data_IF_407058873399
#
_entry.id   IF_407058873399
#
_cell.length_a   1.000
_cell.length_b   1.000
_cell.length_c   1.000
_cell.angle_alpha   90.00
_cell.angle_beta   90.00
_cell.angle_gamma   90.00
#
_symmetry.space_group_name_H-M   'P 1'
#
loop_
_entity.id
_entity.type
_entity.pdbx_description
1 polymer ?
#
# COMPACT_ATOMS: atom_id res chain seq x y z
N UNK A 1 40.22 -17.96 -4.55
CA UNK A 1 39.44 -18.04 -5.74
C UNK A 1 38.18 -17.81 -5.33
N UNK A 2 37.94 -17.02 -6.22
CA UNK A 2 36.50 -16.19 -5.85
C UNK A 2 35.13 -17.24 -6.29
N UNK A 3 33.71 -17.43 -5.99
CA UNK A 3 32.41 -17.01 -6.48
C UNK A 3 31.43 -17.39 -5.50
N UNK A 4 30.92 -16.36 -4.12
CA UNK A 4 29.73 -15.26 -4.74
C UNK A 4 28.73 -16.09 -5.64
N UNK A 5 27.65 -16.55 -5.10
CA UNK A 5 26.17 -16.33 -4.58
C UNK A 5 25.38 -16.45 -3.36
N UNK A 6 25.20 -15.48 -2.02
CA UNK A 6 24.68 -14.26 -2.60
C UNK A 6 23.54 -14.08 -4.05
N UNK A 7 22.30 -15.19 -3.86
CA UNK A 7 21.63 -15.03 -4.36
C UNK A 7 19.98 -15.78 -3.98
N UNK A 8 19.16 -14.86 -3.32
CA UNK A 8 17.91 -15.63 -3.24
C UNK A 8 17.29 -17.07 -2.22
N UNK A 9 16.78 -16.84 -1.39
CA UNK A 9 15.39 -16.81 -1.17
C UNK A 9 14.78 -15.98 -0.13
N UNK A 10 14.08 -15.14 -0.43
CA UNK A 10 13.37 -13.96 0.07
C UNK A 10 12.69 -14.58 0.95
N UNK A 11 12.78 -14.34 2.30
CA UNK A 11 11.85 -14.17 3.67
C UNK A 11 11.20 -12.50 3.69
N UNK A 12 10.72 -12.61 2.55
CA UNK A 12 10.01 -11.35 2.34
C UNK A 12 8.32 -11.02 1.30
N UNK A 13 7.43 -12.56 2.03
CA UNK A 13 6.45 -12.66 1.16
C UNK A 13 5.60 -12.70 2.46
N UNK A 14 3.82 -11.84 1.77
CA UNK A 14 3.19 -12.46 3.05
C UNK A 14 2.32 -13.74 2.97
N UNK A 15 2.51 -14.65 3.79
CA UNK A 15 1.94 -15.69 3.97
C UNK A 15 0.23 -15.91 3.50
N UNK A 16 0.50 -16.66 2.01
CA UNK A 16 -1.12 -16.47 1.74
C UNK A 16 -1.13 -17.94 2.58
N UNK A 17 -2.38 -17.67 3.00
CA UNK A 17 -3.40 -18.61 3.11
C UNK A 17 -2.67 -19.76 4.17
N UNK A 18 -1.58 -19.25 5.18
CA UNK A 18 -0.91 -19.86 5.90
C UNK A 18 -0.84 -21.22 5.34
N UNK A 19 0.11 -21.65 3.96
CA UNK A 19 0.16 -22.40 3.26
C UNK A 19 2.20 -22.03 2.76
N UNK A 20 3.31 -22.69 3.26
CA UNK A 20 4.23 -21.94 2.38
C UNK A 20 4.89 -23.16 1.85
N UNK A 21 5.23 -22.41 0.41
CA UNK A 21 5.75 -22.94 -0.77
C UNK A 21 6.66 -22.45 -0.84
N UNK A 22 8.17 -23.76 -1.15
CA UNK A 22 9.27 -23.72 -1.28
C UNK A 22 9.62 -24.53 -2.77
N UNK A 23 10.89 -23.53 -2.86
CA UNK A 23 11.31 -23.99 -4.24
C UNK A 23 12.25 -24.75 -3.58
N UNK A 24 12.53 -26.06 -3.69
CA UNK A 24 13.70 -27.14 -2.85
C UNK A 24 15.18 -27.06 -4.18
N UNK A 25 14.81 -27.25 -5.34
CA UNK A 25 15.81 -27.13 -6.17
C UNK A 25 14.89 -26.87 -7.87
N UNK A 26 15.67 -26.33 -8.72
CA UNK A 26 15.16 -26.27 -10.01
C UNK A 26 14.11 -26.58 -10.27
N UNK A 27 13.83 -28.26 -10.17
CA UNK A 27 12.52 -29.04 -10.44
C UNK A 27 11.81 -29.42 -9.51
N UNK A 28 11.79 -29.12 -8.52
CA UNK A 28 11.27 -29.09 -7.22
C UNK A 28 10.14 -28.51 -6.41
N UNK A 29 8.82 -28.61 -6.28
CA UNK A 29 7.94 -27.53 -5.41
C UNK A 29 7.17 -28.16 -4.28
N UNK A 30 7.97 -27.65 -2.57
CA UNK A 30 7.21 -28.28 -1.68
C UNK A 30 5.89 -27.24 -0.94
N UNK A 31 4.90 -28.04 -0.55
CA UNK A 31 3.55 -27.48 -0.54
C UNK A 31 3.43 -27.76 0.94
N UNK A 32 4.02 -27.09 2.23
CA UNK A 32 4.35 -27.55 3.73
C UNK A 32 2.52 -26.44 4.16
N UNK A 33 2.37 -26.82 5.11
CA UNK A 33 1.17 -26.70 6.06
C UNK A 33 1.83 -26.43 7.79
N UNK A 34 1.92 -25.09 8.21
CA UNK A 34 1.99 -24.66 9.36
C UNK A 34 3.12 -24.71 9.92
N UNK A 35 4.52 -23.55 9.89
CA UNK A 35 5.51 -23.23 9.64
C UNK A 35 6.41 -24.12 9.46
N UNK A 36 7.05 -24.00 8.61
CA UNK A 36 8.03 -24.54 7.27
C UNK A 36 9.26 -23.98 7.84
N UNK A 37 10.06 -24.98 8.85
CA UNK A 37 11.52 -24.52 9.59
C UNK A 37 11.97 -25.86 9.73
N UNK A 38 11.22 -27.30 10.42
CA UNK A 38 11.62 -28.22 10.72
C UNK A 38 12.22 -29.34 9.82
N UNK A 39 10.86 -28.96 8.47
CA UNK A 39 11.29 -30.00 7.07
C UNK A 39 12.85 -29.45 6.56
N UNK A 40 12.93 -28.33 6.47
CA UNK A 40 14.01 -27.99 6.21
C UNK A 40 15.48 -28.33 6.79
N UNK A 41 15.69 -28.74 7.84
CA UNK A 41 16.71 -29.40 8.76
C UNK A 41 16.65 -30.91 8.40
N UNK A 42 15.69 -31.21 8.41
CA UNK A 42 15.54 -32.99 8.05
C UNK A 42 16.15 -33.03 7.04
N UNK A 43 15.48 -32.92 5.98
CA UNK A 43 15.50 -33.09 4.53
C UNK A 43 16.95 -32.35 3.73
N UNK A 44 18.28 -31.53 4.88
CA UNK A 44 19.42 -31.21 4.63
C UNK A 44 20.25 -32.17 5.17
N UNK A 45 19.54 -33.04 5.79
CA UNK A 45 20.70 -34.12 6.74
C UNK A 45 20.01 -35.28 6.19
N UNK A 46 19.43 -35.45 5.23
CA UNK A 46 18.98 -36.65 4.48
C UNK A 46 20.05 -36.29 2.93
N UNK A 47 20.12 -35.31 3.04
CA UNK A 47 20.60 -34.89 1.63
C UNK A 47 22.57 -34.81 1.71
N UNK A 48 22.92 -34.63 2.91
CA UNK A 48 23.81 -34.78 3.56
C UNK A 48 24.08 -36.39 3.56
N UNK A 49 23.79 -37.13 3.85
CA UNK A 49 23.58 -38.55 4.05
C UNK A 49 23.88 -39.23 2.62
N UNK A 50 23.34 -38.66 1.24
CA UNK A 50 23.30 -39.05 -0.08
C UNK A 50 24.21 -38.54 -0.72
N UNK A 51 25.46 -38.14 -0.03
CA UNK A 51 26.11 -37.60 -1.64
C UNK A 51 26.82 -39.35 -1.88
N UNK A 52 26.55 -39.80 -3.30
CA UNK A 52 27.70 -40.68 -3.68
C UNK A 52 29.19 -40.15 -4.68
N UNK A 53 30.32 -40.32 -3.62
CA UNK A 53 31.30 -40.41 -4.80
C UNK A 53 30.83 -41.20 -6.01
N UNK A 54 30.73 -40.54 -7.14
CA UNK A 54 31.22 -40.38 -8.06
C UNK A 54 30.69 -39.54 -9.06
N UNK A 55 31.38 -38.81 -10.70
CA UNK A 55 30.97 -38.68 -11.74
C UNK A 55 30.34 -39.53 -12.59
N UNK A 56 29.10 -39.21 -13.15
CA UNK A 56 28.90 -39.53 -14.35
C UNK A 56 28.18 -38.53 -15.31
N UNK A 57 27.98 -38.17 -16.43
CA UNK A 57 27.82 -37.54 -17.18
C UNK A 57 26.69 -38.29 -17.67
N UNK A 58 25.10 -37.61 -17.49
CA UNK A 58 23.84 -38.19 -17.70
C UNK A 58 23.82 -37.08 -18.72
N UNK A 59 23.75 -37.16 -19.91
CA UNK A 59 22.80 -36.07 -21.17
C UNK A 59 21.95 -36.00 -20.59
N UNK A 60 21.64 -34.71 -20.23
CA UNK A 60 19.89 -34.43 -20.10
C UNK A 60 18.95 -34.15 -21.44
N UNK A 61 17.68 -35.02 -21.28
CA UNK A 61 16.73 -35.40 -21.90
C UNK A 61 15.78 -34.13 -21.15
N UNK A 62 15.46 -33.08 -22.27
CA UNK A 62 15.02 -31.89 -21.43
C UNK A 62 13.31 -32.00 -21.45
N UNK A 63 12.87 -32.78 -20.48
CA UNK A 63 11.36 -33.16 -20.07
C UNK A 63 11.30 -33.32 -18.79
N UNK A 64 11.82 -32.29 -17.94
CA UNK A 64 11.46 -32.21 -16.61
C UNK A 64 10.36 -32.37 -16.20
N UNK A 65 9.71 -33.14 -15.63
CA UNK A 65 8.57 -32.91 -15.24
C UNK A 65 8.72 -32.05 -13.87
N UNK A 66 8.01 -30.84 -13.24
CA UNK A 66 8.00 -30.44 -11.75
C UNK A 66 7.39 -31.34 -10.86
N UNK A 67 8.69 -31.82 -9.97
CA UNK A 67 8.00 -32.92 -8.68
C UNK A 67 7.62 -32.22 -7.39
N UNK A 68 6.14 -32.68 -7.14
CA UNK A 68 5.86 -31.48 -5.92
C UNK A 68 5.36 -32.54 -4.60
N UNK A 69 6.29 -32.06 -3.66
CA UNK A 69 5.82 -32.48 -2.64
C UNK A 69 4.99 -32.35 -1.45
N UNK A 70 4.17 -32.88 -1.36
CA UNK A 70 3.30 -32.52 0.02
C UNK A 70 3.77 -33.08 1.50
N UNK A 71 3.86 -32.09 2.59
CA UNK A 71 4.46 -32.39 3.51
C UNK A 71 3.63 -32.26 5.01
N UNK A 72 3.50 -32.79 5.73
CA UNK A 72 2.35 -32.83 7.03
C UNK A 72 2.94 -32.75 8.13
N UNK A 73 3.42 -31.67 8.73
CA UNK A 73 4.09 -31.16 10.04
C UNK A 73 3.65 -31.93 11.14
N UNK A 74 2.68 -32.08 11.91
CA UNK A 74 1.80 -32.95 12.37
C UNK A 74 2.01 -34.23 12.47
N UNK A 75 1.82 -35.28 11.11
CA UNK A 75 2.61 -36.70 11.22
C UNK A 75 3.97 -36.63 11.47
N UNK A 76 4.81 -35.48 11.51
CA UNK A 76 5.95 -35.93 11.98
C UNK A 76 6.62 -36.22 13.49
N UNK A 77 5.12 -35.52 14.14
CA UNK A 77 5.83 -35.38 15.33
C UNK A 77 4.90 -35.98 15.99
N UNK A 78 5.35 -37.36 16.31
CA UNK A 78 4.43 -38.69 17.20
C UNK A 78 2.50 -38.04 18.18
N UNK A 79 2.00 -37.73 17.17
CA UNK A 79 0.45 -38.15 17.88
C UNK A 79 -0.06 -38.06 16.61
N UNK A 80 -1.74 -38.69 17.14
CA UNK A 80 -2.49 -39.00 16.73
C UNK A 80 -3.02 -39.13 15.40
N UNK A 81 -4.11 -40.32 14.52
CA UNK A 81 -4.19 -40.51 13.51
C UNK A 81 -5.14 -39.01 12.69
N UNK A 82 -5.38 -38.11 13.82
CA UNK A 82 -6.91 -37.36 13.64
C UNK A 82 -6.00 -36.13 12.92
N UNK A 83 -5.17 -35.52 12.07
CA UNK A 83 -5.38 -34.13 11.80
C UNK A 83 -4.76 -34.64 9.98
N UNK A 84 -5.25 -35.30 9.44
CA UNK A 84 -5.36 -35.11 8.06
C UNK A 84 -5.34 -33.60 7.23
N UNK A 85 -3.91 -33.33 7.09
CA UNK A 85 -4.36 -32.35 6.14
C UNK A 85 -5.29 -32.66 4.62
N UNK A 86 -5.97 -31.41 4.29
CA UNK A 86 -6.78 -32.00 3.56
C UNK A 86 -6.61 -31.24 2.13
N UNK A 87 -5.65 -32.28 1.03
CA UNK A 87 -5.00 -31.85 -0.22
C UNK A 87 -6.09 -31.66 -1.15
N UNK A 88 -7.19 -32.38 -0.89
CA UNK A 88 -8.42 -32.74 -1.97
C UNK A 88 -8.96 -30.87 -2.72
N UNK A 89 -8.13 -30.09 -2.42
CA UNK A 89 -8.66 -28.67 -2.67
C UNK A 89 -7.76 -28.37 -4.00
N UNK A 90 -6.23 -29.48 -4.05
CA UNK A 90 -5.56 -29.42 -5.88
C UNK A 90 -6.35 -29.71 -6.99
N UNK A 91 -7.90 -30.65 -6.59
CA UNK A 91 -9.00 -31.06 -7.30
C UNK A 91 -9.84 -29.55 -7.93
N UNK A 92 -9.66 -28.43 -7.33
CA UNK A 92 -10.63 -27.64 -7.32
C UNK A 92 -10.56 -26.61 -9.13
N UNK A 93 -9.39 -27.26 -9.56
CA UNK A 93 -9.08 -26.43 -10.77
C UNK A 93 -8.25 -27.51 -11.10
N UNK A 94 -7.98 -27.82 -13.09
CA UNK A 94 -7.32 -28.47 -13.79
C UNK A 94 -5.39 -27.68 -13.92
N UNK A 95 -4.63 -28.66 -13.01
CA UNK A 95 -3.56 -28.53 -13.22
C UNK A 95 -2.83 -27.86 -14.45
N UNK A 96 -1.92 -26.83 -14.70
CA UNK A 96 -1.59 -26.43 -15.48
C UNK A 96 -0.55 -27.08 -16.20
N UNK A 97 -0.32 -27.26 -17.55
CA UNK A 97 0.47 -27.94 -18.22
C UNK A 97 1.46 -27.35 -18.67
N UNK A 98 2.60 -28.27 -18.83
CA UNK A 98 4.28 -27.03 -19.49
C UNK A 98 4.34 -26.64 -20.80
N UNK A 99 4.56 -25.57 -21.00
CA UNK A 99 4.30 -24.37 -22.38
C UNK A 99 6.05 -25.06 -22.98
N UNK A 100 5.46 -26.04 -24.13
CA UNK A 100 6.92 -25.82 -25.00
C UNK A 100 7.88 -25.11 -24.81
N UNK A 101 9.33 -25.18 -24.55
CA UNK A 101 10.02 -23.34 -24.95
C UNK A 101 9.54 -22.68 -23.72
N UNK A 102 8.84 -22.67 -22.46
CA UNK A 102 9.22 -22.40 -21.32
C UNK A 102 9.86 -22.07 -20.57
N UNK A 103 10.04 -21.19 -19.49
CA UNK A 103 10.99 -20.75 -18.72
C UNK A 103 10.74 -21.96 -17.27
N UNK A 104 11.64 -22.59 -16.64
CA UNK A 104 11.29 -23.35 -15.46
C UNK A 104 10.71 -22.32 -14.51
N UNK A 105 11.19 -21.29 -14.13
CA UNK A 105 10.79 -20.20 -13.03
C UNK A 105 9.57 -19.57 -13.80
N UNK A 106 9.20 -19.31 -14.89
CA UNK A 106 7.44 -19.22 -15.19
C UNK A 106 6.56 -20.08 -14.79
N UNK A 107 6.95 -21.32 -15.48
CA UNK A 107 6.12 -22.17 -15.28
C UNK A 107 5.65 -22.65 -13.48
N UNK A 108 6.64 -22.54 -12.53
CA UNK A 108 6.87 -22.77 -11.23
C UNK A 108 6.06 -21.51 -10.61
N UNK A 109 5.68 -20.57 -11.23
CA UNK A 109 5.31 -19.11 -10.83
C UNK A 109 3.74 -19.35 -11.30
N UNK A 110 3.41 -20.24 -12.37
CA UNK A 110 2.05 -20.22 -12.61
C UNK A 110 1.48 -21.61 -11.94
N UNK A 111 2.43 -22.36 -11.45
CA UNK A 111 1.86 -23.89 -10.39
C UNK A 111 1.49 -23.17 -9.15
N UNK A 112 2.40 -22.26 -8.69
CA UNK A 112 2.03 -21.89 -7.10
C UNK A 112 0.83 -20.96 -7.65
N UNK A 113 0.59 -20.35 -8.51
CA UNK A 113 -0.74 -19.37 -8.81
C UNK A 113 -2.00 -20.28 -8.67
N UNK A 114 -1.66 -21.47 -9.87
CA UNK A 114 -3.02 -22.62 -9.66
C UNK A 114 -2.96 -22.88 -8.35
N UNK A 115 -2.29 -23.47 -7.66
CA UNK A 115 -2.52 -24.06 -6.20
C UNK A 115 -3.03 -23.02 -5.37
N UNK A 116 -2.88 -21.48 -5.49
CA UNK A 116 -3.14 -20.67 -4.41
C UNK A 116 -4.34 -20.31 -4.87
N UNK A 117 -4.76 -20.10 -6.51
CA UNK A 117 -6.06 -20.48 -7.25
C UNK A 117 -7.23 -21.37 -6.01
N UNK A 118 -6.89 -22.79 -6.59
CA UNK A 118 -7.31 -24.03 -5.91
C UNK A 118 -7.81 -23.74 -4.27
N UNK A 119 -6.95 -24.01 -3.36
CA UNK A 119 -7.05 -23.44 -2.23
C UNK A 119 -8.10 -22.50 -1.55
N UNK A 120 -7.90 -21.05 -2.73
CA UNK A 120 -9.09 -19.92 -2.37
C UNK A 120 -10.41 -20.72 -2.46
N UNK A 121 -10.55 -21.31 -3.82
CA UNK A 121 -11.66 -21.68 -4.42
C UNK A 121 -12.49 -23.00 -3.61
N UNK A 122 -11.61 -24.10 -2.68
CA UNK A 122 -12.37 -25.20 -1.88
C UNK A 122 -12.86 -24.43 -0.75
N UNK A 123 -11.42 -23.55 -0.55
CA UNK A 123 -11.51 -22.83 1.52
C UNK A 123 -12.43 -21.73 1.56
N UNK A 124 -12.77 -20.86 0.13
CA UNK A 124 -14.20 -20.38 0.23
C UNK A 124 -15.22 -20.59 0.39
N UNK A 125 -15.64 -21.67 -0.47
CA UNK A 125 -16.66 -21.91 -0.10
C UNK A 125 -17.05 -22.80 1.25
N UNK A 126 -16.26 -23.37 2.21
CA UNK A 126 -15.73 -23.53 3.94
C UNK A 126 -15.97 -22.38 4.93
N UNK A 127 -15.37 -21.59 4.17
CA UNK A 127 -15.03 -20.37 5.17
C UNK A 127 -15.46 -20.18 6.54
N UNK A 128 -17.14 -19.66 5.63
CA UNK A 128 -18.13 -19.47 6.71
C UNK A 128 -18.38 -20.43 8.14
N UNK A 129 -18.01 -21.96 7.34
CA UNK A 129 -18.34 -22.66 8.56
C UNK A 129 -17.29 -22.75 10.04
N UNK A 130 -16.08 -22.62 9.09
CA UNK A 130 -15.03 -22.51 9.55
C UNK A 130 -15.14 -21.52 10.45
N UNK A 131 -15.32 -20.21 10.17
CA UNK A 131 -15.25 -18.92 11.03
C UNK A 131 -16.45 -18.89 12.15
N UNK A 132 -17.58 -19.65 12.35
CA UNK A 132 -18.95 -19.76 12.93
C UNK A 132 -18.37 -21.06 13.85
N UNK A 133 -17.48 -21.57 13.29
CA UNK A 133 -16.87 -22.66 14.62
C UNK A 133 -15.85 -22.10 15.63
N UNK A 134 -15.10 -21.08 14.53
CA UNK A 134 -13.61 -20.53 15.41
C UNK A 134 -14.11 -19.45 16.18
N UNK A 135 -14.87 -18.74 15.86
CA UNK A 135 -15.55 -17.72 16.34
C UNK A 135 -17.00 -17.02 15.85
N UNK A 136 -18.36 -17.27 16.50
CA UNK A 136 -19.63 -16.88 16.37
C UNK A 136 -19.79 -15.18 15.92
N UNK A 137 -18.55 -14.71 16.99
CA UNK A 137 -18.72 -13.26 17.37
C UNK A 137 -18.13 -12.35 15.70
N UNK A 138 -17.26 -13.04 15.56
CA UNK A 138 -16.46 -12.77 13.93
C UNK A 138 -16.82 -13.34 12.98
N UNK A 139 -17.99 -14.26 12.94
CA UNK A 139 -18.75 -14.63 11.50
C UNK A 139 -20.18 -13.39 11.64
N UNK A 140 -20.52 -13.42 12.73
CA UNK A 140 -21.64 -11.83 12.75
C UNK A 140 -21.53 -10.55 12.36
N UNK A 141 -19.98 -10.39 12.17
CA UNK A 141 -18.94 -8.99 11.77
C UNK A 141 -19.12 -9.36 10.65
N UNK A 142 -18.46 -10.30 10.10
CA UNK A 142 -18.27 -10.54 8.62
C UNK A 142 -19.28 -10.63 7.72
N UNK A 143 -20.72 -11.10 8.29
CA UNK A 143 -21.87 -11.15 7.62
C UNK A 143 -22.44 -9.43 7.44
N UNK A 144 -21.98 -9.06 8.70
CA UNK A 144 -22.80 -7.28 8.14
C UNK A 144 -21.50 -6.59 7.33
N UNK A 145 -20.22 -7.01 7.12
CA UNK A 145 -19.59 -6.37 6.36
C UNK A 145 -19.74 -6.75 4.85
N UNK A 146 -20.23 -7.93 4.56
CA UNK A 146 -20.47 -8.36 3.19
C UNK A 146 -21.86 -7.75 2.36
N UNK A 147 -23.05 -7.29 3.70
CA UNK A 147 -24.25 -7.02 3.68
C UNK A 147 -24.25 -5.48 2.86
N UNK A 148 -22.91 -4.67 3.63
CA UNK A 148 -22.38 -3.27 3.79
C UNK A 148 -21.74 -2.98 2.56
N UNK A 149 -20.79 -4.36 1.81
CA UNK A 149 -20.46 -4.50 0.59
C UNK A 149 -20.95 -5.05 -0.42
N UNK A 150 -21.55 -4.61 -1.03
CA UNK A 150 -22.39 -4.83 -2.13
C UNK A 150 -21.53 -4.36 -2.98
N UNK A 151 -20.35 -4.77 -4.36
CA UNK A 151 -20.23 -4.36 -5.86
C UNK A 151 -20.90 -5.06 -6.50
N UNK A 152 -21.83 -3.73 -7.08
CA UNK A 152 -22.89 -3.71 -8.15
C UNK A 152 -22.56 -4.56 -9.54
N UNK A 153 -21.16 -5.33 -9.36
CA UNK A 153 -20.20 -6.13 -10.24
C UNK A 153 -19.82 -7.39 -9.87
N UNK A 154 -20.01 -7.64 -8.13
CA UNK A 154 -19.31 -9.26 -7.87
C UNK A 154 -17.99 -9.36 -7.51
N UNK A 155 -17.46 -8.46 -8.35
CA UNK A 155 -15.97 -8.81 -8.19
C UNK A 155 -15.46 -8.75 -7.14
N UNK A 156 -14.99 -7.60 -6.62
CA UNK A 156 -14.43 -7.48 -5.53
C UNK A 156 -14.93 -7.97 -3.98
N UNK A 157 -15.25 -8.98 -3.52
CA UNK A 157 -15.68 -9.44 -1.98
C UNK A 157 -15.40 -9.90 -0.90
N UNK A 158 -15.70 -9.72 0.28
CA UNK A 158 -14.49 -9.95 1.31
C UNK A 158 -14.22 -11.37 1.01
N UNK A 159 -13.19 -11.53 1.64
CA UNK A 159 -12.81 -12.54 1.70
C UNK A 159 -11.70 -13.02 3.09
N UNK A 160 -11.46 -13.86 3.55
CA UNK A 160 -11.18 -14.49 4.50
C UNK A 160 -10.67 -15.90 4.69
N UNK A 161 -9.62 -15.74 5.98
CA UNK A 161 -8.99 -17.46 6.42
C UNK A 161 -9.52 -17.56 7.35
N UNK A 162 -9.20 -18.62 8.35
CA UNK A 162 -9.01 -19.37 9.60
C UNK A 162 -8.13 -20.36 9.52
N UNK A 163 -7.26 -20.26 10.49
CA UNK A 163 -5.78 -21.21 10.73
C UNK A 163 -6.07 -21.39 12.15
N UNK A 164 -5.59 -22.71 12.59
CA UNK A 164 -5.38 -23.28 13.92
C UNK A 164 -3.95 -23.18 14.44
N UNK A 165 -4.06 -22.47 15.55
CA UNK A 165 -2.49 -22.26 15.77
C UNK A 165 -1.35 -23.26 16.31
N UNK A 166 -0.52 -23.54 16.47
CA UNK A 166 0.46 -24.88 16.69
C UNK A 166 0.45 -24.53 17.94
N UNK A 167 0.01 -24.93 18.79
CA UNK A 167 0.54 -25.34 20.18
C UNK A 167 -0.67 -25.92 20.68
N UNK A 168 -1.75 -26.99 20.32
CA UNK A 168 -2.41 -28.24 21.20
C UNK A 168 -3.49 -26.88 21.92
N UNK A 169 -3.19 -25.58 21.62
CA UNK A 169 -4.08 -24.63 22.72
C UNK A 169 -5.77 -24.03 22.11
N UNK A 170 -5.92 -24.99 21.06
CA UNK A 170 -7.38 -24.58 20.32
C UNK A 170 -7.33 -23.21 19.75
N UNK A 171 -6.61 -22.11 19.93
CA UNK A 171 -6.51 -20.65 19.62
C UNK A 171 -6.41 -20.84 17.79
N UNK A 172 -7.27 -19.87 17.13
CA UNK A 172 -7.52 -19.97 15.91
C UNK A 172 -6.67 -18.39 15.59
N UNK A 173 -5.91 -17.90 14.37
CA UNK A 173 -6.05 -17.14 13.38
C UNK A 173 -7.16 -16.70 12.99
N UNK A 174 -7.17 -15.83 12.76
CA UNK A 174 -8.66 -15.35 11.44
C UNK A 174 -7.60 -14.38 10.78
N UNK A 175 -8.05 -14.01 9.99
CA UNK A 175 -7.69 -12.90 8.90
C UNK A 175 -9.05 -13.16 7.80
N UNK A 176 -9.20 -10.99 7.94
CA UNK A 176 -10.42 -10.87 6.71
C UNK A 176 -9.46 -9.94 5.93
N UNK A 177 -9.61 -10.07 4.36
CA UNK A 177 -9.35 -8.99 3.66
C UNK A 177 -10.72 -8.16 3.13
N UNK A 178 -10.76 -7.13 3.44
CA UNK A 178 -12.29 -6.15 3.13
C UNK A 178 -11.83 -5.26 2.22
N UNK A 179 -12.55 -5.18 0.80
CA UNK A 179 -12.24 -3.95 -0.28
C UNK A 179 -13.16 -2.97 0.40
N UNK A 180 -12.30 -2.08 0.25
CA UNK A 180 -12.88 -0.30 0.91
C UNK A 180 -12.90 0.12 -0.86
N UNK A 181 -14.17 1.25 -0.69
CA UNK A 181 -14.29 2.41 -1.77
C UNK A 181 -14.92 1.54 -1.96
N UNK A 182 -16.17 0.81 -2.56
CA UNK A 182 -16.19 -0.15 -3.79
C UNK A 182 -17.72 0.39 -4.15
N UNK A 183 -17.78 1.01 -2.45
CA UNK A 183 -19.75 1.21 -3.49
C UNK A 183 -19.97 3.10 -3.06
N UNK A 184 -20.26 3.48 -4.53
CA UNK A 184 -20.45 4.86 -4.44
C UNK A 184 -19.27 5.78 -4.94
N UNK A 185 -18.08 5.56 -4.10
CA UNK A 185 -16.75 6.09 -4.31
C UNK A 185 -16.03 5.73 -5.25
N UNK A 186 -15.72 4.44 -5.69
CA UNK A 186 -14.68 4.08 -7.11
C UNK A 186 -13.84 4.80 -7.80
N UNK A 187 -15.44 5.25 -8.48
CA UNK A 187 -15.21 6.28 -9.62
C UNK A 187 -14.41 7.43 -9.14
N UNK A 188 -15.00 7.88 -8.24
CA UNK A 188 -14.93 9.22 -7.62
C UNK A 188 -12.69 8.96 -7.37
N UNK A 189 -12.94 7.93 -6.90
CA UNK A 189 -10.89 7.59 -6.17
C UNK A 189 -10.51 7.60 -7.45
N UNK A 190 -10.61 7.02 -8.08
CA UNK A 190 -10.15 6.85 -9.20
C UNK A 190 -10.02 7.96 -10.35
N UNK A 191 -10.91 8.52 -10.52
CA UNK A 191 -10.91 10.00 -10.85
C UNK A 191 -9.75 11.02 -10.60
N UNK A 192 -10.31 10.61 -9.10
CA UNK A 192 -9.43 11.97 -8.38
C UNK A 192 -7.66 11.49 -8.32
N UNK A 193 -7.29 10.07 -8.79
CA UNK A 193 -5.77 9.82 -8.42
C UNK A 193 -5.04 10.21 -10.15
N UNK A 194 -5.99 9.54 -10.73
CA UNK A 194 -5.70 10.09 -12.03
C UNK A 194 -5.60 11.92 -12.76
N UNK A 195 -6.48 12.33 -12.15
CA UNK A 195 -6.66 13.44 -12.41
C UNK A 195 -5.42 14.36 -11.27
N UNK A 196 -4.70 13.72 -10.08
CA UNK A 196 -3.45 13.91 -9.31
C UNK A 196 -2.25 13.91 -10.68
N UNK A 197 -2.35 12.93 -10.86
CA UNK A 197 -0.83 12.92 -11.96
C UNK A 197 -1.34 13.61 -13.29
N UNK A 198 -2.51 13.54 -13.48
CA UNK A 198 -2.36 15.13 -14.67
C UNK A 198 -1.97 16.15 -14.52
N UNK A 199 -2.30 16.68 -13.29
CA UNK A 199 -1.98 17.93 -12.63
C UNK A 199 -0.80 18.22 -12.23
N UNK A 200 -0.19 16.99 -11.50
CA UNK A 200 1.08 17.10 -11.28
C UNK A 200 2.10 17.01 -12.54
N UNK A 201 1.79 16.48 -13.78
CA UNK A 201 2.42 16.65 -14.82
C UNK A 201 2.23 17.92 -15.70
N UNK A 202 1.16 18.86 -15.27
CA UNK A 202 0.67 20.08 -16.03
C UNK A 202 1.68 21.15 -14.90
N UNK A 203 1.70 21.09 -13.78
CA UNK A 203 1.83 22.06 -12.99
C UNK A 203 3.82 22.16 -12.75
N UNK A 204 4.31 20.54 -12.90
CA UNK A 204 5.37 20.16 -12.76
C UNK A 204 6.72 20.67 -13.93
N UNK A 205 5.78 20.55 -15.14
CA UNK A 205 6.31 20.76 -16.48
C UNK A 205 7.17 19.44 -17.21
N UNK A 206 5.97 18.15 -16.16
CA UNK A 206 6.30 17.11 -16.55
C UNK A 206 5.88 16.80 -17.71
N UNK A 207 6.15 16.47 -19.29
CA UNK A 207 5.15 15.96 -20.23
C UNK A 207 4.19 14.81 -19.92
N UNK A 208 3.45 14.61 -20.01
CA UNK A 208 1.86 14.06 -19.86
C UNK A 208 2.35 12.51 -21.06
N UNK A 209 2.16 11.64 -20.49
CA UNK A 209 2.34 10.23 -21.63
C UNK A 209 0.92 9.30 -20.75
N UNK A 210 0.92 8.61 -21.64
CA UNK A 210 -0.20 8.11 -21.43
C UNK A 210 -0.17 6.46 -20.67
N UNK A 211 1.34 6.12 -20.68
CA UNK A 211 1.76 5.05 -19.75
C UNK A 211 1.19 5.93 -18.55
N UNK A 212 1.02 6.74 -18.00
CA UNK A 212 1.40 7.14 -16.78
C UNK A 212 -0.68 7.18 -16.37
N UNK A 213 -1.34 6.63 -17.40
CA UNK A 213 -2.85 6.59 -17.13
C UNK A 213 -3.69 5.64 -16.33
N UNK A 214 -3.86 5.42 -15.24
CA UNK A 214 -4.31 5.06 -14.20
C UNK A 214 -5.50 3.58 -14.91
N UNK A 215 -5.24 2.27 -14.80
CA UNK A 215 -5.80 1.06 -15.23
C UNK A 215 -6.80 0.49 -14.21
N UNK A 216 -6.51 0.93 -12.78
CA UNK A 216 -7.06 0.27 -11.47
C UNK A 216 -6.38 0.90 -10.46
N UNK A 217 -7.37 1.16 -9.61
CA UNK A 217 -7.56 1.66 -8.24
C UNK A 217 -7.68 0.63 -7.22
N UNK A 218 -7.13 -0.18 -6.05
CA UNK A 218 -7.44 -1.24 -5.60
C UNK A 218 -7.30 -0.87 -3.96
N UNK A 219 -8.75 -0.52 -3.32
CA UNK A 219 -8.07 0.00 -1.71
C UNK A 219 -8.80 -1.67 -0.93
N UNK A 220 -7.79 -2.29 -0.12
CA UNK A 220 -7.91 -3.43 0.92
C UNK A 220 -7.66 -2.92 2.21
N UNK A 221 -8.29 -3.17 3.38
CA UNK A 221 -8.05 -3.46 4.59
C UNK A 221 -7.56 -4.56 5.03
N UNK A 222 -6.78 -5.10 5.50
CA UNK A 222 -6.39 -6.60 5.86
C UNK A 222 -6.43 -6.90 7.50
N UNK A 223 -6.85 -7.01 8.28
CA UNK A 223 -7.04 -7.66 9.48
C UNK A 223 -7.20 -8.82 9.79
N UNK A 224 -6.45 -8.99 10.76
CA UNK A 224 -5.84 -10.20 11.64
C UNK A 224 -6.23 -10.43 13.31
N UNK A 225 -6.67 -11.35 13.13
CA UNK A 225 -7.61 -11.74 14.84
C UNK A 225 -6.94 -12.99 15.38
N UNK A 226 -6.31 -13.06 16.83
CA UNK A 226 -6.64 -14.55 17.74
C UNK A 226 -7.43 -14.66 18.04
N UNK A 227 -8.15 -15.88 18.06
CA UNK A 227 -9.29 -16.02 19.46
C UNK A 227 -8.91 -17.19 20.25
N UNK A 228 -9.42 -17.16 21.37
CA UNK A 228 -9.31 -18.03 22.16
C UNK A 228 -10.51 -19.02 22.23
N UNK A 229 -10.23 -20.42 21.44
CA UNK A 229 -11.39 -20.87 22.33
C UNK A 229 -12.17 -21.37 23.65
N UNK A 230 -11.23 -21.47 24.88
CA UNK A 230 -11.79 -21.44 26.05
C UNK A 230 -12.43 -20.22 26.67
N UNK A 231 -12.18 -19.38 26.31
CA UNK A 231 -12.91 -17.80 26.37
C UNK A 231 -13.67 -16.82 25.25
N UNK A 232 -13.84 -17.41 23.96
CA UNK A 232 -14.25 -16.65 23.13
C UNK A 232 -13.72 -15.45 22.90
N UNK A 233 -12.38 -15.32 23.89
CA UNK A 233 -12.00 -13.74 23.38
C UNK A 233 -11.54 -13.43 22.00
N UNK A 234 -11.53 -12.45 21.51
CA UNK A 234 -10.85 -11.98 20.38
C UNK A 234 -9.83 -10.96 20.80
N UNK A 235 -8.68 -10.92 19.62
CA UNK A 235 -7.83 -10.32 20.20
C UNK A 235 -7.50 -9.77 18.75
N UNK A 236 -7.52 -8.20 18.40
CA UNK A 236 -6.75 -7.91 16.85
C UNK A 236 -5.28 -7.43 17.49
N UNK A 237 -4.54 -8.53 16.13
CA UNK A 237 -3.24 -8.38 16.28
C UNK A 237 -2.56 -7.29 15.03
N UNK A 238 -3.22 -7.62 14.13
CA UNK A 238 -2.72 -6.26 12.93
C UNK A 238 -3.45 -6.11 12.16
N UNK A 239 -3.80 -5.14 11.98
CA UNK A 239 -4.60 -3.66 10.80
C UNK A 239 -3.82 -2.98 9.98
N UNK A 240 -3.73 -3.52 8.67
CA UNK A 240 -3.33 -2.72 8.22
C UNK A 240 -3.90 -1.91 6.56
N UNK A 241 -4.03 -1.05 5.76
CA UNK A 241 -4.72 -0.76 5.20
C UNK A 241 -3.49 -1.01 3.94
N UNK A 242 -4.03 -0.93 2.70
CA UNK A 242 -3.16 -1.17 1.20
C UNK A 242 -4.01 -0.66 0.29
N UNK A 243 -3.32 0.70 -0.36
CA UNK A 243 -3.44 0.82 -2.14
C UNK A 243 -2.88 0.28 -2.96
N UNK A 244 -3.24 -0.37 -3.75
CA UNK A 244 -2.50 -0.77 -5.19
C UNK A 244 -3.16 0.13 -6.56
N UNK A 245 -2.01 0.56 -6.80
CA UNK A 245 -2.47 1.11 -8.20
C UNK A 245 -2.09 0.53 -9.40
N UNK A 246 -2.46 0.12 -10.31
CA UNK A 246 -2.25 0.23 -12.11
C UNK A 246 -1.80 1.34 -12.82
N UNK A 247 -1.17 1.10 -13.78
CA UNK A 247 -0.86 1.94 -14.60
C UNK A 247 -1.25 1.12 -16.16
N UNK A 248 -1.21 1.91 -17.52
CA UNK A 248 -1.39 1.36 -18.36
C UNK A 248 0.00 1.06 -19.50
N UNK A 249 0.65 1.15 -18.37
CA UNK A 249 2.61 0.53 -18.64
C UNK A 249 2.33 -0.96 -18.12
N UNK A 250 2.02 -0.50 -16.50
CA UNK A 250 1.93 -2.16 -16.09
C UNK A 250 0.76 -3.38 -16.62
N UNK A 251 -0.13 -2.69 -16.89
CA UNK A 251 -1.11 -3.33 -17.90
C UNK A 251 -0.47 -3.81 -19.30
N UNK A 252 0.37 -3.51 -19.97
CA UNK A 252 0.82 -4.09 -20.89
C UNK A 252 1.90 -5.12 -20.91
N UNK A 253 2.69 -4.82 -19.78
CA UNK A 253 3.50 -5.63 -19.12
C UNK A 253 2.53 -7.23 -18.77
N UNK A 254 1.73 -7.32 -18.48
CA UNK A 254 0.48 -8.66 -17.87
C UNK A 254 0.91 -9.68 -19.00
N UNK A 255 0.95 -9.64 -20.30
CA UNK A 255 1.39 -11.02 -21.52
C UNK A 255 2.55 -11.13 -21.23
N UNK A 256 3.00 -12.72 -20.73
CA UNK A 256 3.96 -13.63 -20.91
C UNK A 256 5.62 -12.54 -20.69
N UNK A 257 5.82 -13.11 -19.65
CA UNK A 257 7.07 -13.56 -19.17
C UNK A 257 8.29 -12.13 -19.77
N UNK A 258 8.43 -11.15 -18.93
CA UNK A 258 9.39 -10.15 -18.98
C UNK A 258 10.23 -9.90 -17.18
N UNK A 259 11.19 -10.39 -17.14
CA UNK A 259 12.71 -9.98 -16.50
C UNK A 259 12.65 -8.70 -16.76
N UNK A 260 12.01 -8.03 -17.19
CA UNK A 260 12.54 -6.42 -17.58
C UNK A 260 12.37 -5.57 -16.69
N UNK A 261 13.54 -5.10 -15.83
CA UNK A 261 13.75 -3.83 -15.28
C UNK A 261 13.04 -2.93 -16.24
N UNK A 262 11.72 -3.10 -16.81
CA UNK A 262 11.28 -2.32 -17.64
C UNK A 262 11.42 -0.63 -16.88
N UNK A 263 12.13 0.12 -17.38
CA UNK A 263 12.16 1.82 -16.59
C UNK A 263 11.41 2.18 -15.64
N UNK A 264 11.37 2.11 -14.05
CA UNK A 264 10.83 2.82 -13.14
C UNK A 264 10.17 4.06 -13.24
N UNK A 265 11.37 4.56 -13.88
CA UNK A 265 11.44 6.23 -14.59
C UNK A 265 10.18 6.12 -15.30
N UNK A 266 9.34 5.28 -16.17
CA UNK A 266 8.01 5.79 -16.61
C UNK A 266 6.82 5.54 -15.97
N UNK A 267 6.72 5.40 -14.95
CA UNK A 267 5.38 5.15 -13.74
C UNK A 267 5.55 6.95 -13.01
N UNK A 268 3.93 6.66 -12.99
CA UNK A 268 4.17 7.88 -11.90
C UNK A 268 3.60 7.30 -10.14
N UNK A 269 3.36 5.89 -10.37
CA UNK A 269 2.72 4.83 -9.48
C UNK A 269 3.43 5.47 -8.39
N UNK A 270 4.90 5.49 -8.31
CA UNK A 270 4.99 5.81 -6.77
C UNK A 270 5.02 7.20 -6.26
N UNK A 271 5.30 8.17 -7.79
CA UNK A 271 4.73 9.57 -7.03
C UNK A 271 3.29 9.47 -6.04
N UNK A 272 2.13 8.90 -6.84
CA UNK A 272 1.17 8.87 -6.38
C UNK A 272 0.95 8.29 -5.06
N UNK A 273 1.38 6.80 -4.55
CA UNK A 273 2.02 6.48 -3.15
C UNK A 273 2.38 7.51 -2.05
N UNK A 274 3.35 8.46 -2.71
CA UNK A 274 3.96 9.29 -1.81
C UNK A 274 2.87 10.23 -1.45
N UNK A 275 1.80 10.57 -2.27
CA UNK A 275 0.74 11.59 -2.40
C UNK A 275 -0.13 10.91 -0.68
N UNK A 276 -0.47 9.68 -0.78
CA UNK A 276 -1.45 9.38 0.27
C UNK A 276 -0.99 9.28 1.37
N UNK A 277 -0.97 9.62 2.73
CA UNK A 277 -0.80 8.92 3.29
C UNK A 277 -1.92 8.32 4.08
N UNK A 278 -0.98 6.92 4.48
CA UNK A 278 -1.52 5.84 5.14
C UNK A 278 -1.51 5.54 6.26
N UNK A 279 -0.57 6.69 7.20
CA UNK A 279 -0.50 6.73 8.59
C UNK A 279 -1.92 7.41 9.19
N UNK A 280 -2.12 7.28 10.84
CA UNK A 280 -2.74 7.57 11.25
C UNK A 280 -4.01 8.00 11.20
N UNK A 281 -4.28 6.54 9.89
CA UNK A 281 -5.76 6.09 9.88
C UNK A 281 -6.65 5.41 10.98
N UNK A 282 -7.73 5.62 11.21
CA UNK A 282 -8.57 4.67 12.07
C UNK A 282 -8.40 3.51 12.38
N UNK A 283 -7.96 2.99 13.61
CA UNK A 283 -8.11 1.51 14.03
C UNK A 283 -9.25 0.98 14.16
N UNK A 284 -9.17 -0.35 13.96
CA UNK A 284 -10.45 -1.00 14.25
C UNK A 284 -9.93 -1.23 16.14
N UNK A 285 -11.50 -1.24 17.02
CA UNK A 285 -11.53 -0.77 18.09
C UNK A 285 -12.46 -1.87 18.58
N UNK A 286 -11.77 -3.49 18.65
CA UNK A 286 -12.84 -4.48 19.42
C UNK A 286 -12.77 -4.47 20.85
N UNK A 287 -13.67 -3.31 21.16
CA UNK A 287 -13.71 -2.87 23.04
C UNK A 287 -15.27 -3.97 22.69
N UNK A 288 -15.05 -4.38 23.85
CA UNK A 288 -16.38 -5.40 24.19
C UNK A 288 -17.92 -5.25 23.81
N UNK A 289 -18.23 -3.81 23.63
CA UNK A 289 -19.40 -3.47 23.45
C UNK A 289 -19.10 -2.19 22.51
N UNK A 290 -19.18 -2.08 21.31
CA UNK A 290 -20.13 -1.39 20.12
C UNK A 290 -18.93 -0.80 19.42
N UNK A 291 -18.03 -1.00 18.77
CA UNK A 291 -17.30 -0.50 17.73
C UNK A 291 -16.88 -1.82 16.78
N UNK A 292 -17.75 -2.43 16.09
CA UNK A 292 -17.46 -3.72 15.24
C UNK A 292 -17.33 -2.79 13.49
N UNK A 293 -17.30 -3.92 12.63
CA UNK A 293 -16.78 -3.15 11.31
C UNK A 293 -17.34 -2.62 10.55
N UNK A 294 -19.27 -2.87 11.22
CA UNK A 294 -20.16 -1.74 10.58
C UNK A 294 -19.54 -0.14 11.05
N UNK A 295 -19.60 -0.03 12.50
CA UNK A 295 -18.85 1.75 12.03
C UNK A 295 -17.39 1.98 11.73
N UNK A 296 -16.30 0.67 11.54
CA UNK A 296 -15.16 1.10 11.83
C UNK A 296 -15.04 1.39 10.30
N UNK A 297 -15.75 0.48 8.69
CA UNK A 297 -15.08 0.73 7.48
C UNK A 297 -15.85 1.66 6.75
N UNK A 298 -17.16 2.70 7.38
CA UNK A 298 -17.42 3.85 6.86
C UNK A 298 -16.54 4.77 7.29
N UNK A 299 -16.36 4.81 8.72
CA UNK A 299 -15.12 6.16 9.13
C UNK A 299 -13.92 5.35 8.88
N UNK A 300 -13.41 4.59 8.50
CA UNK A 300 -11.68 4.54 7.55
C UNK A 300 -12.26 5.07 6.02
N UNK A 301 -13.80 4.43 5.37
CA UNK A 301 -13.32 5.04 3.84
C UNK A 301 -13.62 6.12 3.56
N UNK A 302 -14.16 7.10 4.72
CA UNK A 302 -14.04 8.35 4.88
C UNK A 302 -12.87 9.07 5.02
N UNK A 303 -12.17 8.71 6.38
CA UNK A 303 -10.88 9.46 6.14
C UNK A 303 -10.05 9.17 5.31
N UNK A 304 -10.10 8.42 4.73
CA UNK A 304 -9.29 7.61 3.71
C UNK A 304 -9.53 7.91 2.06
N UNK A 305 -10.82 8.36 1.77
CA UNK A 305 -11.34 8.86 0.65
C UNK A 305 -10.79 10.68 0.73
N UNK A 306 -10.96 11.35 2.11
CA UNK A 306 -10.37 12.43 2.26
C UNK A 306 -8.78 12.68 1.92
N UNK A 307 -8.40 11.78 2.48
CA UNK A 307 -6.32 11.85 2.26
C UNK A 307 -6.56 11.10 0.72
N UNK A 308 -6.84 10.48 -0.13
CA UNK A 308 -6.91 10.73 -1.68
C UNK A 308 -7.04 11.40 -2.01
N UNK A 309 -8.37 12.38 -1.64
CA UNK A 309 -8.75 13.71 -2.21
C UNK A 309 -7.99 14.64 -2.27
N UNK A 310 -7.33 14.72 -1.19
CA UNK A 310 -6.89 16.42 -0.62
C UNK A 310 -5.19 16.84 -1.54
N UNK A 311 -4.20 15.50 -1.90
CA UNK A 311 -3.28 16.35 -2.62
C UNK A 311 -3.81 16.78 -4.00
N UNK A 312 -5.10 16.41 -4.50
CA UNK A 312 -5.61 16.77 -5.67
C UNK A 312 -6.53 18.03 -5.51
N UNK A 313 -6.88 18.24 -4.03
CA UNK A 313 -7.51 19.89 -3.78
C UNK A 313 -6.42 20.74 -3.83
N UNK A 314 -4.88 20.42 -3.12
CA UNK A 314 -3.73 21.14 -3.53
C UNK A 314 -3.26 21.79 -4.48
N UNK A 315 -3.08 20.25 -6.05
CA UNK A 315 -3.06 21.06 -6.89
C UNK A 315 -3.82 21.41 -7.86
N UNK A 316 -4.91 21.25 -7.21
CA UNK A 316 -6.11 22.30 -8.38
C UNK A 316 -5.93 23.66 -7.86
N UNK A 317 -5.64 24.11 -6.43
CA UNK A 317 -5.26 25.62 -5.95
C UNK A 317 -4.34 25.84 -6.79
N UNK A 318 -3.13 25.40 -6.66
CA UNK A 318 -1.88 26.03 -7.32
C UNK A 318 -2.39 26.17 -8.81
N UNK A 319 -2.95 25.14 -9.67
CA UNK A 319 -3.27 25.52 -10.94
C UNK A 319 -4.09 26.99 -11.00
N UNK A 320 -4.86 27.01 -10.19
CA UNK A 320 -5.92 28.20 -9.88
C UNK A 320 -4.56 29.49 -10.02
N UNK A 321 -3.84 29.23 -9.02
CA UNK A 321 -2.60 30.11 -8.60
C UNK A 321 -1.88 30.43 -10.10
N UNK A 322 -1.99 29.67 -10.97
CA UNK A 322 -0.81 29.98 -11.80
C UNK A 322 -1.30 30.88 -12.66
N UNK A 323 -2.54 31.28 -12.33
CA UNK A 323 -3.34 32.31 -13.02
C UNK A 323 -2.68 33.60 -13.04
N UNK A 324 -2.53 33.81 -11.48
CA UNK A 324 -2.02 34.83 -11.34
C UNK A 324 -0.79 35.09 -11.04
N UNK A 325 -0.20 34.12 -10.59
CA UNK A 325 1.48 34.27 -9.82
C UNK A 325 2.28 33.55 -11.25
N UNK A 326 1.74 32.96 -12.34
CA UNK A 326 2.57 32.25 -13.34
C UNK A 326 2.97 30.99 -13.01
N UNK A 327 3.89 30.20 -13.51
CA UNK A 327 4.37 29.00 -13.39
C UNK A 327 5.24 29.00 -12.13
N UNK A 328 4.52 27.90 -10.93
CA UNK A 328 5.81 27.80 -9.94
C UNK A 328 7.02 27.27 -10.14
N UNK A 329 7.84 27.81 -9.45
CA UNK A 329 9.53 27.43 -9.74
C UNK A 329 9.55 25.77 -8.73
N UNK A 330 8.61 25.88 -7.78
CA UNK A 330 9.44 24.45 -7.15
C UNK A 330 7.56 23.89 -6.74
N UNK A 331 7.06 22.95 -6.74
CA UNK A 331 5.74 22.04 -5.96
C UNK A 331 6.17 20.85 -5.55
N UNK A 332 5.74 20.48 -3.93
CA UNK A 332 5.85 19.16 -3.52
C UNK A 332 4.44 19.37 -3.11
N UNK A 333 3.73 17.93 -3.37
CA UNK A 333 2.62 17.28 -3.21
C UNK A 333 3.01 16.10 -2.51
N UNK A 334 4.02 15.84 -2.38
CA UNK A 334 4.27 14.55 -1.35
C UNK A 334 4.22 14.53 0.06
N UNK A 335 3.74 13.27 0.44
CA UNK A 335 3.55 13.63 2.17
C UNK A 335 4.60 12.65 2.81
N UNK A 336 5.87 12.44 1.65
CA UNK A 336 7.21 11.73 2.20
C UNK A 336 8.52 12.48 1.55
N UNK A 337 9.59 12.52 1.97
CA UNK A 337 10.82 12.91 1.77
C UNK A 337 10.94 11.74 0.00
N UNK A 338 10.80 12.14 -1.17
CA UNK A 338 10.98 11.21 -2.14
C UNK A 338 12.90 11.13 -2.54
N UNK A 339 13.52 11.85 -1.63
CA UNK A 339 15.05 11.43 -1.63
C UNK A 339 14.84 10.32 -0.09
N UNK A 340 14.54 9.62 -0.05
CA UNK A 340 15.61 8.27 0.70
C UNK A 340 14.96 7.39 0.04
N UNK A 341 15.83 7.55 -1.01
CA UNK A 341 17.09 5.61 -0.63
C UNK A 341 16.55 5.46 0.46
N UNK A 342 16.08 4.44 1.18
CA UNK A 342 15.80 3.71 2.07
C UNK A 342 16.85 2.47 1.12
N UNK A 343 17.78 2.72 1.37
CA UNK A 343 18.87 1.66 1.59
C UNK A 343 17.88 0.61 2.06
N UNK A 344 17.86 -0.26 1.97
CA UNK A 344 17.19 -1.32 2.05
C UNK A 344 18.16 -2.18 3.50
N UNK A 345 18.33 -1.42 4.64
CA UNK A 345 18.87 -1.99 5.76
C UNK A 345 18.18 -2.78 6.03
N UNK A 346 17.97 -4.42 5.73
CA UNK A 346 17.44 -5.49 6.42
C UNK A 346 17.47 -5.10 7.90
N UNK A 347 16.07 -5.37 8.34
CA UNK A 347 16.10 -5.54 9.87
C UNK A 347 17.08 -6.50 10.75
N UNK A 348 18.21 -6.02 11.20
CA UNK A 348 19.09 -6.95 11.50
C UNK A 348 17.87 -7.40 12.71
N UNK A 349 17.58 -8.89 12.75
CA UNK A 349 17.17 -9.47 14.23
C UNK A 349 17.67 -9.22 15.25
N UNK A 350 16.58 -8.56 16.20
CA UNK A 350 16.79 -8.14 17.52
C UNK A 350 17.40 -9.28 18.46
N UNK A 351 18.76 -8.75 19.00
CA UNK A 351 19.29 -10.27 19.66
C UNK A 351 18.23 -10.18 21.44
N UNK A 352 18.13 -11.42 21.50
CA UNK A 352 16.89 -12.28 22.38
C UNK A 352 16.86 -11.87 23.40
N UNK A 353 17.12 -10.28 24.18
CA UNK A 353 17.30 -9.61 25.44
C UNK A 353 16.85 -8.57 25.35
N UNK A 354 16.61 -8.01 23.82
CA UNK A 354 16.17 -6.28 23.78
C UNK A 354 14.81 -5.89 24.31
N UNK A 355 14.36 -5.25 24.85
CA UNK A 355 12.63 -4.61 25.37
C UNK A 355 12.25 -4.47 24.22
N UNK A 356 10.88 -4.67 24.28
CA UNK A 356 10.27 -4.25 22.33
C UNK A 356 10.60 -2.80 21.73
N UNK A 357 11.02 -2.76 20.67
CA UNK A 357 10.97 -1.27 20.10
C UNK A 357 10.03 -0.41 20.00
N UNK A 358 10.14 0.69 20.32
CA UNK A 358 9.11 1.55 20.80
C UNK A 358 8.31 1.55 19.27
N UNK A 359 6.94 1.77 19.33
CA UNK A 359 6.00 1.60 18.04
C UNK A 359 6.77 3.11 16.82
N UNK A 360 7.09 1.96 15.73
CA UNK A 360 7.99 3.27 14.54
C UNK A 360 7.25 4.21 14.89
N UNK A 361 8.10 5.58 15.53
CA UNK A 361 7.98 6.63 15.22
C UNK A 361 8.17 7.57 13.72
N UNK A 362 6.62 7.17 12.97
CA UNK A 362 6.70 7.92 11.24
C UNK A 362 7.12 9.31 11.63
N UNK A 363 8.23 9.80 10.93
CA UNK A 363 7.66 11.03 11.02
C UNK A 363 6.71 11.71 10.03
N UNK A 364 6.21 13.25 11.23
CA UNK A 364 5.07 13.65 10.74
C UNK A 364 4.88 13.92 9.04
N UNK A 365 3.64 13.53 8.75
CA UNK A 365 3.44 13.76 6.96
C UNK A 365 4.25 15.34 6.68
N UNK A 366 5.35 14.96 5.39
CA UNK A 366 5.64 16.85 4.87
C UNK A 366 4.19 17.14 4.48
N UNK A 367 4.25 19.17 4.53
CA UNK A 367 3.59 19.57 4.27
C UNK A 367 3.90 19.98 2.91
N UNK A 368 2.36 20.11 2.30
CA UNK A 368 2.58 20.51 0.53
C UNK A 368 2.97 21.56 0.58
N UNK A 369 3.66 21.83 -0.90
CA UNK A 369 4.13 23.43 -0.71
C UNK A 369 4.09 23.74 -2.47
N UNK A 370 4.05 24.86 -2.63
CA UNK A 370 4.20 25.78 -3.82
C UNK A 370 5.22 26.64 -3.81
N UNK A 371 6.29 27.35 -4.60
CA UNK A 371 6.67 27.88 -4.64
C UNK A 371 6.72 29.40 -5.89
N UNK A 372 6.35 30.49 -6.45
CA UNK A 372 6.38 31.41 -7.00
C UNK A 372 7.32 32.23 -6.62
N UNK A 373 7.57 33.08 -8.04
CA UNK A 373 8.71 34.03 -8.10
C UNK A 373 7.62 35.03 -9.20
N UNK A 374 7.27 35.81 -8.71
CA UNK A 374 6.15 37.16 -9.18
C UNK A 374 7.32 38.51 -9.28
N UNK A 375 7.18 39.63 -10.64
CA UNK A 375 7.40 41.09 -10.72
C UNK A 375 6.64 41.42 -10.39
N UNK A 376 5.92 41.99 -9.44
CA UNK A 376 5.33 43.31 -9.83
C UNK A 376 5.54 43.94 -10.77
N UNK A 377 4.42 44.80 -11.77
CA UNK A 377 4.35 45.28 -13.01
C UNK A 377 4.84 46.77 -12.12
N UNK A 378 4.01 47.20 -11.23
CA UNK A 378 3.88 48.63 -10.74
C UNK A 378 5.94 48.63 -10.41
N UNK A 379 5.89 48.42 -9.50
CA UNK A 379 7.15 48.37 -8.71
C UNK A 379 8.56 48.05 -9.34
N UNK A 380 8.18 46.94 -10.01
CA UNK A 380 9.19 46.74 -10.48
C UNK A 380 9.89 45.65 -9.81
N UNK A 381 9.30 45.40 -8.28
CA UNK A 381 10.46 44.86 -7.26
C UNK A 381 9.66 43.25 -7.81
N UNK A 382 10.63 42.01 -7.69
CA UNK A 382 10.38 40.76 -7.53
C UNK A 382 10.21 40.25 -6.56
N UNK A 383 9.34 39.50 -6.31
CA UNK A 383 8.68 38.63 -4.90
C UNK A 383 8.90 37.33 -5.08
N UNK A 384 9.43 36.47 -4.10
CA UNK A 384 9.31 34.89 -4.10
C UNK A 384 7.54 34.99 -2.44
N UNK A 385 6.93 33.78 -3.40
CA UNK A 385 5.77 33.45 -2.89
C UNK A 385 5.80 32.41 -2.41
N UNK A 386 5.71 31.59 -1.06
CA UNK A 386 6.09 30.40 -0.36
C UNK A 386 4.79 30.08 -0.10
N UNK A 387 4.05 29.17 -0.52
CA UNK A 387 2.91 28.13 0.22
C UNK A 387 2.63 27.22 0.69
N UNK A 388 2.33 27.07 1.71
CA UNK A 388 2.43 25.89 2.70
C UNK A 388 1.07 25.24 2.87
N UNK A 389 0.54 24.37 2.33
CA UNK A 389 -0.71 23.83 2.79
C UNK A 389 -0.64 22.73 3.13
N UNK A 390 -1.56 22.66 4.66
CA UNK A 390 -1.66 22.15 5.65
C UNK A 390 -2.97 20.78 5.31
N UNK A 391 -3.88 21.38 5.20
CA UNK A 391 -5.35 20.40 5.22
C UNK A 391 -5.88 21.45 4.09
N UNK A 392 -7.26 20.62 3.71
CA UNK A 392 -8.06 21.44 3.10
C UNK A 392 -9.37 22.23 3.61
N UNK A 393 -9.41 22.03 4.85
CA UNK A 393 -10.50 22.42 6.09
C UNK A 393 -9.81 24.22 6.12
N UNK A 394 -8.32 24.53 5.97
CA UNK A 394 -8.03 25.54 6.64
C UNK A 394 -7.16 26.69 5.33
N UNK A 395 -7.13 28.07 5.83
CA UNK A 395 -6.23 28.55 4.81
C UNK A 395 -4.45 27.98 5.07
N UNK A 396 -4.16 27.94 3.38
CA UNK A 396 -2.50 27.62 3.55
C UNK A 396 -1.63 28.81 3.84
N UNK A 397 -0.66 28.52 4.73
CA UNK A 397 0.17 29.52 5.25
C UNK A 397 1.07 30.41 4.11
N UNK A 398 0.75 31.25 3.78
CA UNK A 398 1.50 31.78 2.94
C UNK A 398 2.78 32.74 2.84
N UNK A 399 3.97 33.23 2.48
CA UNK A 399 4.93 34.36 3.00
C UNK A 399 5.38 34.37 1.43
N UNK A 400 5.60 36.15 1.62
CA UNK A 400 6.21 36.76 0.76
C UNK A 400 7.30 37.27 1.09
N UNK A 401 8.43 37.17 0.33
CA UNK A 401 9.85 37.89 0.69
C UNK A 401 10.00 38.34 -0.68
N UNK A 402 10.89 39.50 -0.45
CA UNK A 402 10.99 40.77 -1.22
C UNK A 402 12.51 40.30 -1.75
N UNK A 403 12.51 40.28 -3.08
CA UNK A 403 14.34 39.77 -3.52
C UNK A 403 15.47 40.63 -3.65
N UNK A 404 14.73 42.18 -3.24
CA UNK A 404 15.70 43.09 -3.87
C UNK A 404 16.26 44.02 -2.45
N UNK A 405 15.48 44.02 -1.42
CA UNK A 405 15.75 44.61 -0.38
C UNK A 405 15.97 44.05 0.51
N UNK A 406 17.22 44.62 1.52
CA UNK A 406 17.27 43.96 2.83
C UNK A 406 16.96 45.18 3.91
N UNK A 407 16.49 44.24 4.93
CA UNK A 407 15.76 45.29 6.02
C UNK A 407 17.01 46.72 6.83
N UNK A 408 16.86 47.68 6.72
CA UNK A 408 17.71 48.12 6.84
C UNK A 408 18.42 48.44 8.41
N UNK A 409 17.23 47.71 9.40
CA UNK A 409 18.14 47.29 10.56
C UNK A 409 18.92 45.77 10.45
N UNK A 410 18.46 44.89 9.97
CA UNK A 410 19.25 43.70 10.41
C UNK A 410 20.00 42.94 8.72
N UNK A 411 19.87 43.56 8.09
CA UNK A 411 20.26 43.06 6.74
C UNK A 411 19.74 41.66 5.82
N UNK A 412 19.19 41.10 6.41
CA UNK A 412 17.78 40.18 6.62
C UNK A 412 16.76 40.35 5.05
N UNK A 413 16.49 39.27 4.30
CA UNK A 413 15.22 40.05 3.71
C UNK A 413 14.29 40.06 3.43
N UNK A 414 13.44 41.47 3.78
CA UNK A 414 12.19 41.26 3.78
C UNK A 414 10.85 40.65 3.49
N UNK A 415 10.77 39.64 4.68
CA UNK A 415 10.02 38.57 4.34
C UNK A 415 8.51 38.67 5.50
N UNK A 416 7.65 38.67 4.59
CA UNK A 416 5.76 38.89 6.00
C UNK A 416 4.89 37.60 5.38
N UNK A 417 4.40 37.03 6.86
CA UNK A 417 3.49 35.91 6.40
C UNK A 417 1.98 37.13 5.83
N UNK A 418 1.33 36.60 5.40
CA UNK A 418 -0.12 36.45 4.43
C UNK A 418 -0.75 36.40 5.92
N UNK A 419 -1.84 37.45 6.21
CA UNK A 419 -2.59 37.99 7.53
C UNK A 419 -3.83 37.61 6.42
N UNK A 420 -4.89 36.70 6.95
CA UNK A 420 -6.14 36.20 6.24
C UNK A 420 -6.99 37.12 7.10
N UNK A 421 -7.77 37.87 6.40
CA UNK A 421 -8.51 38.68 7.09
C UNK A 421 -10.01 37.96 7.66
N UNK A 422 -10.29 36.73 6.52
CA UNK A 422 -11.40 36.31 6.99
C UNK A 422 -11.15 34.44 7.43
N UNK A 423 -11.96 34.01 8.49
CA UNK A 423 -11.95 32.61 8.99
C UNK A 423 -12.09 31.70 8.13
N UNK A 424 -11.52 30.77 7.76
CA UNK A 424 -11.67 29.71 7.32
C UNK A 424 -12.87 29.43 7.12
N UNK A 425 -13.86 29.32 8.52
CA UNK A 425 -15.16 28.82 8.64
C UNK A 425 -16.19 29.32 7.72
N UNK A 426 -15.92 30.33 7.57
CA UNK A 426 -17.09 31.77 7.03
C UNK A 426 -16.93 30.93 5.29
N UNK A 427 -16.04 30.05 4.76
CA UNK A 427 -15.95 29.98 3.22
C UNK A 427 -17.00 29.35 2.91
N UNK A 428 -16.77 29.19 1.59
CA UNK A 428 -17.90 27.71 0.95
C UNK A 428 -17.28 26.59 0.72
N UNK A 429 -17.40 25.47 1.07
CA UNK A 429 -16.94 24.37 0.90
C UNK A 429 -17.05 23.76 -0.48
N UNK A 430 -16.78 22.48 -1.12
CA UNK A 430 -17.30 21.84 -2.29
C UNK A 430 -17.65 20.43 -1.25
N UNK A 431 -18.41 19.90 -2.76
CA UNK A 431 -18.84 18.98 -2.35
C UNK A 431 -18.40 17.66 -1.19
N UNK A 432 -16.88 17.83 -1.64
CA UNK A 432 -16.37 17.05 -0.44
C UNK A 432 -15.91 17.13 1.23
N UNK A 433 -16.48 18.53 1.37
CA UNK A 433 -15.76 19.15 2.37
C UNK A 433 -14.52 19.88 2.55
N UNK A 434 -13.80 20.20 1.87
CA UNK A 434 -13.12 20.99 1.61
C UNK A 434 -13.32 22.07 1.46
N UNK A 435 -12.27 23.68 1.21
CA UNK A 435 -12.81 24.78 1.14
C UNK A 435 -12.81 24.93 -0.47
N UNK A 436 -13.87 25.73 -1.20
CA UNK A 436 -13.86 25.94 -2.40
C UNK A 436 -12.70 26.58 -2.87
N UNK A 437 -12.06 25.75 -4.21
CA UNK A 437 -10.64 26.23 -4.82
C UNK A 437 -10.82 27.57 -5.53
N UNK A 438 -11.86 27.78 -6.15
CA UNK A 438 -11.70 29.33 -7.05
C UNK A 438 -12.36 30.21 -5.82
N UNK A 439 -13.30 30.09 -4.49
CA UNK A 439 -12.96 31.33 -3.65
C UNK A 439 -11.64 31.28 -2.77
N UNK A 440 -10.91 30.19 -2.97
CA UNK A 440 -9.99 29.91 -2.11
C UNK A 440 -8.69 30.50 -2.76
N UNK A 441 -8.63 30.64 -4.17
CA UNK A 441 -7.81 31.57 -4.99
C UNK A 441 -8.22 32.81 -4.74
N UNK A 442 -9.31 33.18 -5.28
CA UNK A 442 -9.23 34.85 -4.70
C UNK A 442 -8.69 35.34 -3.70
N UNK A 443 -8.96 34.86 -2.58
CA UNK A 443 -8.74 35.38 -1.36
C UNK A 443 -7.26 34.81 -1.33
N UNK A 444 -6.36 34.19 -1.43
CA UNK A 444 -4.94 33.86 -1.35
C UNK A 444 -4.58 35.25 -2.06
N UNK A 445 -4.93 34.89 -3.32
CA UNK A 445 -4.27 36.23 -4.72
C UNK A 445 -4.66 37.51 -3.55
N UNK A 446 -5.88 37.97 -3.77
CA UNK A 446 -5.79 39.15 -2.91
C UNK A 446 -5.17 39.79 -1.51
N UNK A 447 -5.11 38.75 -0.32
CA UNK A 447 -4.40 38.96 0.35
C UNK A 447 -2.86 38.95 0.31
N UNK A 448 -2.64 38.17 -0.19
CA UNK A 448 -0.91 38.25 -0.87
C UNK A 448 -0.48 39.72 -1.97
N UNK A 449 -1.19 40.10 -2.84
CA UNK A 449 -1.35 41.02 -3.08
C UNK A 449 -0.76 42.51 -2.46
N UNK A 450 -2.20 42.44 -1.31
CA UNK A 450 -2.08 43.19 -0.09
C UNK A 450 -0.82 43.46 0.45
N UNK A 451 -0.62 42.38 1.04
CA UNK A 451 0.80 41.99 1.65
C UNK A 451 2.07 42.49 1.08
N UNK A 452 2.15 42.45 -0.73
CA UNK A 452 3.00 42.57 -1.18
C UNK A 452 3.15 43.93 -1.13
N UNK A 453 2.57 44.97 -1.66
CA UNK A 453 1.62 46.61 -1.95
C UNK A 453 2.35 46.86 -0.43
N UNK A 454 1.84 46.45 0.44
CA UNK A 454 2.37 46.90 2.46
C UNK A 454 4.15 46.79 2.59
N UNK A 455 5.06 45.79 1.71
CA UNK A 455 5.90 45.02 1.94
C UNK A 455 7.11 46.66 1.04
N UNK A 456 6.45 47.03 0.02
CA UNK A 456 6.85 47.50 -1.47
C UNK A 456 6.96 49.06 -0.22
N UNK A 457 5.72 49.36 0.46
CA UNK A 457 5.52 51.07 1.16
C UNK A 457 7.24 51.02 2.49
N UNK A 458 7.36 49.60 2.84
CA UNK A 458 8.42 49.53 3.68
C UNK A 458 9.70 49.44 3.32
N UNK A 459 10.29 49.58 2.09
CA UNK A 459 11.49 49.01 0.90
C UNK A 459 11.69 50.37 0.77
#
# INVERSE_FOLDING_TARGET
>A
MTLMHDDVLVVAGVSVCNVSWFTVDTHSLLLASATADAARISQKERWQQRRPHDGDISTENDDAQLDFVLYDATASAMSDKSAVVDYTFLTAQPQPSRVLGEDLVAYQARLKHWMEACYAGHYAARFIDHLRSASPALSFEYDSVLKLIRSADGQRTVRGLVAPTLGGSGHHLISFTVPLLVTGRAEKVFQSLNNLAVLYCKVSHVKWRPSYQLTSVEVDVHTRFRTAQPTGRITLIAESVVLRLRDAAAAAGGVAGATTEGNTADSLIPFLHSCVDLHGLPRLSMAQQGAGFLDHIPRLEHTLYRRIREPLHFLKLVLGLMADFGSPIDVSASCRALTATVDSATPQPPLSWSPPPPPPQYPPPMRKTATFCVVDRITKMSFTIGLHYQSGDEFPSVETTCNQYLDARHGATISRRVKFSRSASSMRKDDDGFLDVEDLRVTVVRETLECMSGSAALA
#
